data_IF_294438937486
#
_entry.id   IF_294438937486
#
_cell.length_a   1.000
_cell.length_b   1.000
_cell.length_c   1.000
_cell.angle_alpha   90.00
_cell.angle_beta   90.00
_cell.angle_gamma   90.00
#
_symmetry.space_group_name_H-M   'P 1'
#
loop_
_entity.id
_entity.type
_entity.pdbx_description
1 polymer ?
#
# COMPACT_ATOMS: atom_id res chain seq x y z
N UNK A 1 12.08 -34.13 -12.63
CA UNK A 1 10.95 -33.00 -11.73
C UNK A 1 9.86 -32.93 -12.61
N UNK A 2 9.01 -32.73 -11.64
CA UNK A 2 7.27 -33.28 -12.61
C UNK A 2 7.41 -31.48 -13.06
N UNK A 3 6.71 -31.72 -14.05
CA UNK A 3 6.16 -30.15 -14.92
C UNK A 3 5.39 -29.62 -14.14
N UNK A 4 5.75 -28.21 -13.76
CA UNK A 4 4.57 -27.48 -13.07
C UNK A 4 3.80 -26.83 -13.97
N UNK A 5 2.47 -26.38 -13.96
CA UNK A 5 1.91 -25.98 -15.18
C UNK A 5 1.27 -24.69 -14.01
N UNK A 6 0.55 -23.95 -14.61
CA UNK A 6 -0.40 -22.82 -14.20
C UNK A 6 -1.84 -23.25 -14.16
N UNK A 7 -2.22 -23.00 -12.78
CA UNK A 7 -3.65 -23.76 -12.48
C UNK A 7 -4.81 -23.10 -13.88
N UNK A 8 -4.38 -21.50 -13.95
CA UNK A 8 -5.81 -21.22 -15.34
C UNK A 8 -4.88 -21.63 -16.54
N UNK A 9 -5.86 -21.68 -17.43
CA UNK A 9 -5.60 -21.95 -18.98
C UNK A 9 -5.64 -20.61 -19.62
N UNK A 10 -4.72 -20.96 -21.31
CA UNK A 10 -5.02 -19.91 -22.13
C UNK A 10 -6.10 -19.80 -22.42
N UNK A 11 -6.45 -18.58 -22.99
CA UNK A 11 -7.75 -18.84 -23.94
C UNK A 11 -8.36 -19.30 -24.90
N UNK A 12 -7.20 -20.28 -25.27
CA UNK A 12 -7.53 -21.18 -26.38
C UNK A 12 -7.86 -22.49 -25.24
N UNK A 13 -7.59 -22.82 -23.80
CA UNK A 13 -8.29 -23.89 -23.15
C UNK A 13 -6.84 -24.86 -23.28
N UNK A 14 -5.38 -24.16 -23.78
CA UNK A 14 -4.29 -24.97 -23.18
C UNK A 14 -3.87 -24.99 -21.89
N UNK A 15 -3.15 -25.89 -21.23
CA UNK A 15 -2.50 -25.37 -20.00
C UNK A 15 -1.11 -25.03 -20.19
N UNK A 16 -0.39 -23.91 -19.57
CA UNK A 16 0.73 -22.96 -19.30
C UNK A 16 1.37 -23.54 -18.78
N UNK A 17 2.41 -24.42 -19.67
CA UNK A 17 3.77 -24.72 -18.52
C UNK A 17 4.73 -23.83 -18.02
N UNK A 18 5.00 -23.60 -16.67
CA UNK A 18 5.93 -22.47 -15.97
C UNK A 18 6.97 -23.50 -16.24
N UNK A 19 8.22 -22.68 -16.63
CA UNK A 19 9.40 -23.57 -16.59
C UNK A 19 10.42 -23.02 -15.33
N UNK A 20 10.25 -21.99 -14.59
CA UNK A 20 10.93 -21.67 -13.53
C UNK A 20 9.77 -20.66 -12.40
N UNK A 21 8.94 -21.99 -12.13
CA UNK A 21 7.89 -21.44 -10.91
C UNK A 21 8.85 -20.38 -9.88
N UNK A 22 8.09 -19.05 -9.71
CA UNK A 22 9.15 -18.24 -8.65
C UNK A 22 7.96 -19.21 -7.00
N UNK A 23 9.07 -18.66 -6.47
CA UNK A 23 8.52 -18.98 -4.74
C UNK A 23 7.49 -18.18 -4.15
N UNK A 24 6.31 -18.51 -3.09
CA UNK A 24 5.98 -17.76 -2.25
C UNK A 24 6.28 -17.46 -1.34
N UNK A 25 6.39 -16.18 -1.02
CA UNK A 25 6.69 -15.45 0.70
C UNK A 25 5.96 -16.19 1.80
N UNK A 26 6.54 -16.05 2.85
CA UNK A 26 5.57 -16.10 4.18
C UNK A 26 4.87 -15.38 4.36
N UNK A 27 3.71 -16.03 5.16
CA UNK A 27 2.10 -15.30 5.87
C UNK A 27 2.86 -13.97 6.22
N UNK A 28 4.02 -13.83 7.22
CA UNK A 28 4.16 -12.77 8.10
C UNK A 28 4.91 -11.16 6.94
N UNK A 29 5.60 -11.77 5.92
CA UNK A 29 5.74 -10.34 5.08
C UNK A 29 4.40 -9.66 4.29
N UNK A 30 3.15 -10.35 4.13
CA UNK A 30 2.20 -9.52 4.00
C UNK A 30 1.56 -8.42 5.33
N UNK A 31 2.46 -8.66 6.31
CA UNK A 31 2.06 -7.44 7.74
C UNK A 31 3.23 -6.68 7.92
N UNK A 32 4.31 -6.94 7.13
CA UNK A 32 5.19 -6.06 7.05
C UNK A 32 5.58 -5.29 5.88
N UNK A 33 5.19 -4.04 5.80
CA UNK A 33 4.92 -3.20 5.38
C UNK A 33 6.82 -2.59 4.00
N UNK A 34 7.62 -3.28 5.06
CA UNK A 34 9.16 -3.08 4.32
C UNK A 34 9.75 -4.04 3.55
N UNK A 35 8.73 -5.48 3.68
CA UNK A 35 9.31 -6.65 3.04
C UNK A 35 8.31 -6.67 1.51
N UNK A 36 8.84 -7.82 0.73
CA UNK A 36 8.33 -7.93 -0.08
C UNK A 36 7.37 -9.66 -0.14
N UNK A 37 5.94 -8.93 -0.57
CA UNK A 37 5.23 -10.21 -0.45
C UNK A 37 4.91 -10.78 -1.32
N UNK A 38 4.48 -12.06 -1.68
CA UNK A 38 4.22 -12.80 -3.36
C UNK A 38 3.57 -14.04 -3.50
N UNK A 39 2.76 -14.13 -4.09
CA UNK A 39 1.55 -14.74 -4.17
C UNK A 39 1.95 -15.98 -5.66
N UNK A 40 1.89 -16.61 -5.41
CA UNK A 40 1.90 -17.67 -6.61
C UNK A 40 0.42 -18.14 -6.84
N UNK A 41 0.21 -18.83 -8.39
CA UNK A 41 -1.27 -18.66 -8.65
C UNK A 41 -1.89 -20.21 -7.49
N UNK A 42 -2.87 -19.69 -6.99
CA UNK A 42 -3.72 -20.33 -5.74
C UNK A 42 -2.85 -20.36 -4.59
N UNK A 43 -2.05 -19.89 -4.42
CA UNK A 43 -1.49 -19.64 -2.76
C UNK A 43 -1.91 -18.56 -2.11
N UNK A 44 -1.27 -18.63 -0.84
CA UNK A 44 -1.65 -18.16 0.27
C UNK A 44 -1.74 -17.29 0.51
N UNK A 45 -2.91 -16.30 0.81
CA UNK A 45 -2.87 -14.43 1.11
C UNK A 45 -3.91 -14.78 2.31
N UNK A 46 -3.66 -13.09 3.59
CA UNK A 46 -4.53 -12.88 3.95
C UNK A 46 -5.69 -12.60 3.64
N UNK A 47 -6.77 -12.90 4.92
CA UNK A 47 -7.83 -12.81 4.82
C UNK A 47 -8.39 -11.39 4.32
N UNK A 48 -8.12 -10.44 4.82
CA UNK A 48 -7.57 -8.94 4.32
C UNK A 48 -6.08 -8.36 4.69
N UNK A 49 -5.97 -7.36 3.42
CA UNK A 49 -4.94 -6.32 3.48
C UNK A 49 -5.33 -4.91 3.98
N UNK A 50 -4.76 -4.05 4.54
CA UNK A 50 -5.35 -2.90 4.53
C UNK A 50 -6.71 -2.73 4.85
N UNK A 51 -7.71 -3.56 5.51
CA UNK A 51 -9.23 -3.19 5.37
C UNK A 51 -9.98 -3.91 4.26
N UNK A 52 -9.05 -3.91 2.94
CA UNK A 52 -9.74 -4.66 1.63
C UNK A 52 -9.77 -6.06 2.23
N UNK A 53 -11.08 -6.87 2.11
CA UNK A 53 -10.95 -8.39 1.51
C UNK A 53 -10.54 -8.85 0.86
N UNK A 54 -9.48 -10.01 0.78
CA UNK A 54 -8.75 -10.67 -0.41
C UNK A 54 -9.03 -12.20 -0.60
N UNK A 55 -10.75 -11.69 -1.91
CA UNK A 55 -11.46 -12.48 -1.99
C UNK A 55 -11.67 -12.76 -3.89
N UNK A 56 -11.65 -13.93 -4.19
CA UNK A 56 -11.69 -13.99 -5.79
C UNK A 56 -13.42 -12.79 -6.39
N UNK A 57 -13.31 -11.93 -7.22
CA UNK A 57 -14.27 -11.07 -8.09
C UNK A 57 -13.89 -11.60 -9.58
N UNK A 58 -15.22 -11.28 -9.27
CA UNK A 58 -15.84 -11.27 -10.81
C UNK A 58 -16.25 -9.86 -11.37
N UNK A 59 -16.31 -9.50 -12.72
CA UNK A 59 -16.11 -7.99 -13.01
C UNK A 59 -17.51 -7.96 -14.15
N UNK A 60 -18.72 -7.08 -13.81
CA UNK A 60 -19.65 -6.80 -14.99
C UNK A 60 -18.96 -5.94 -15.42
N UNK A 61 -20.09 -5.92 -16.92
CA UNK A 61 -19.49 -4.83 -17.92
C UNK A 61 -19.85 -3.36 -17.00
N UNK A 62 -20.98 -3.93 -16.75
CA UNK A 62 -21.92 -2.49 -15.85
C UNK A 62 -21.13 -1.73 -14.65
N UNK A 63 -20.43 -2.95 -13.81
CA UNK A 63 -19.01 -2.47 -12.63
C UNK A 63 -17.59 -1.84 -13.45
N UNK A 64 -17.41 -2.44 -14.57
CA UNK A 64 -16.47 -2.22 -14.98
C UNK A 64 -16.47 -0.59 -15.35
N UNK A 65 -17.55 -0.07 -16.19
CA UNK A 65 -18.20 1.09 -16.45
C UNK A 65 -17.86 2.35 -15.29
N UNK A 66 -18.98 1.69 -14.16
CA UNK A 66 -18.33 2.37 -13.01
C UNK A 66 -17.14 2.54 -12.75
N UNK A 67 -16.26 1.57 -12.24
CA UNK A 67 -14.80 2.05 -11.92
C UNK A 67 -13.69 2.63 -13.08
N UNK A 68 -14.18 2.54 -14.11
CA UNK A 68 -13.81 3.18 -15.15
C UNK A 68 -13.86 5.08 -15.36
N UNK A 69 -15.15 5.13 -15.13
CA UNK A 69 -15.48 6.66 -15.29
C UNK A 69 -16.48 7.09 -14.38
N UNK A 70 -16.82 6.40 -13.03
CA UNK A 70 -17.43 6.68 -11.50
C UNK A 70 -16.50 7.95 -10.91
N UNK A 71 -15.02 7.98 -11.05
CA UNK A 71 -14.56 8.80 -10.48
C UNK A 71 -13.81 10.04 -11.67
N UNK A 72 -13.80 10.98 -11.85
CA UNK A 72 -13.46 11.76 -12.60
C UNK A 72 -11.98 12.89 -12.40
N UNK A 73 -11.18 12.77 -13.03
CA UNK A 73 -9.73 13.19 -12.97
C UNK A 73 -9.25 13.80 -14.22
N UNK A 74 -8.16 15.04 -14.29
CA UNK A 74 -7.85 15.07 -15.07
C UNK A 74 -6.65 14.10 -15.81
N UNK A 75 -7.11 14.30 -17.07
CA UNK A 75 -6.71 13.26 -17.90
C UNK A 75 -5.98 13.76 -19.52
N UNK A 76 -4.86 13.77 -19.60
CA UNK A 76 -4.38 14.34 -20.95
C UNK A 76 -4.79 13.56 -22.38
N UNK A 77 -5.44 13.98 -23.70
CA UNK A 77 -5.57 13.45 -25.20
C UNK A 77 -4.46 12.09 -25.24
N UNK A 78 -5.06 11.18 -25.47
CA UNK A 78 -3.85 9.76 -25.60
C UNK A 78 -3.52 9.98 -27.14
N UNK A 79 -2.68 10.24 -27.61
CA UNK A 79 -2.15 10.22 -29.47
C UNK A 79 -1.40 9.07 -29.37
N UNK A 80 -2.11 7.96 -30.31
CA UNK A 80 -1.13 6.46 -30.48
C UNK A 80 -0.28 7.04 -31.23
N UNK A 81 1.39 7.32 -31.02
CA UNK A 81 2.03 6.98 -32.21
C UNK A 81 2.66 6.15 -33.17
N UNK A 82 2.29 6.99 -34.58
CA UNK A 82 2.71 5.71 -35.90
C UNK A 82 3.50 4.40 -35.36
N UNK A 83 2.67 3.24 -35.70
CA UNK A 83 3.74 1.64 -35.87
C UNK A 83 3.66 1.64 -33.59
N UNK A 84 3.00 2.03 -33.42
CA UNK A 84 2.08 1.39 -32.41
C UNK A 84 1.14 0.79 -31.61
N UNK A 85 1.01 -0.27 -30.89
CA UNK A 85 -0.49 -0.11 -30.74
C UNK A 85 -0.54 0.39 -29.26
N UNK A 86 -2.05 0.93 -29.26
CA UNK A 86 -2.37 1.32 -27.95
C UNK A 86 -2.81 -0.06 -26.84
N UNK A 87 -2.32 0.65 -25.54
CA UNK A 87 -1.99 -0.16 -24.73
C UNK A 87 -2.57 0.23 -22.88
N UNK A 88 -3.15 0.01 -21.89
CA UNK A 88 -3.18 0.33 -20.88
C UNK A 88 -2.91 -0.68 -19.41
N UNK A 89 -2.54 0.12 -18.85
CA UNK A 89 -2.28 -0.70 -17.15
C UNK A 89 -2.28 0.18 -16.25
N UNK A 90 -2.26 -0.41 -14.68
CA UNK A 90 -2.63 0.71 -13.95
C UNK A 90 -1.14 0.26 -12.62
N UNK A 91 -0.68 1.27 -11.72
CA UNK A 91 0.23 1.10 -10.65
C UNK A 91 -0.50 1.04 -9.42
N UNK A 92 -0.80 -0.13 -8.86
CA UNK A 92 -1.62 0.02 -7.25
C UNK A 92 -1.25 0.21 -6.92
N UNK A 93 -1.13 0.72 -5.94
CA UNK A 93 -0.98 1.23 -4.75
C UNK A 93 -1.39 1.35 -3.17
N UNK A 94 -0.87 0.32 -2.21
CA UNK A 94 -1.59 0.29 -0.94
C UNK A 94 -1.63 1.28 -0.24
N UNK A 95 -2.53 1.41 0.96
CA UNK A 95 -2.59 2.60 2.29
C UNK A 95 -1.17 2.86 2.59
N UNK A 96 -0.31 1.38 3.33
CA UNK A 96 0.91 1.19 3.20
C UNK A 96 2.23 1.44 2.61
N UNK A 97 1.84 2.12 1.63
CA UNK A 97 3.09 2.28 0.45
C UNK A 97 3.18 1.80 -0.09
N UNK A 98 3.24 0.28 -0.11
CA UNK A 98 3.63 -0.98 -1.03
C UNK A 98 2.83 -0.55 -2.68
N UNK A 99 3.45 -1.52 -3.41
CA UNK A 99 3.17 -1.23 -5.23
C UNK A 99 2.45 -2.63 -5.46
N UNK A 100 2.21 -2.84 -6.28
CA UNK A 100 1.16 -4.39 -6.75
C UNK A 100 2.25 -4.70 -7.87
N UNK A 101 3.18 -5.95 -7.78
CA UNK A 101 3.41 -5.76 -9.17
C UNK A 101 3.36 -7.64 -9.78
N UNK A 102 3.36 -7.70 -10.99
CA UNK A 102 3.49 -9.11 -11.94
C UNK A 102 4.13 -9.59 -12.29
N UNK A 103 5.08 -11.03 -12.38
CA UNK A 103 5.68 -11.51 -12.54
C UNK A 103 5.35 -12.69 -14.07
N UNK A 104 5.39 -12.29 -15.16
CA UNK A 104 4.86 -13.05 -16.27
C UNK A 104 5.63 -14.34 -16.14
N UNK A 105 4.82 -14.91 -16.73
CA UNK A 105 4.72 -16.19 -16.90
C UNK A 105 5.94 -16.25 -17.89
N UNK A 106 7.09 -17.03 -17.66
CA UNK A 106 8.41 -17.59 -18.32
C UNK A 106 8.94 -16.15 -19.11
N UNK A 107 8.70 -15.41 -17.92
CA UNK A 107 9.02 -13.73 -18.46
C UNK A 107 9.29 -13.61 -20.00
N UNK A 108 7.41 -13.53 -20.15
CA UNK A 108 7.38 -13.08 -21.38
C UNK A 108 7.70 -11.29 -21.45
N UNK A 109 7.99 -11.20 -23.19
CA UNK A 109 8.77 -10.23 -23.23
C UNK A 109 10.07 -10.08 -22.71
N UNK A 110 10.26 -10.54 -21.88
CA UNK A 110 11.79 -10.60 -21.32
C UNK A 110 11.51 -9.96 -20.06
N UNK A 111 10.17 -10.04 -19.49
CA UNK A 111 9.70 -9.35 -17.96
C UNK A 111 9.86 -10.10 -17.04
N UNK A 112 10.93 -10.05 -16.10
CA UNK A 112 11.02 -10.82 -14.82
C UNK A 112 9.72 -9.99 -13.78
N UNK A 113 9.70 -8.84 -14.28
CA UNK A 113 8.61 -8.20 -13.04
C UNK A 113 8.30 -7.11 -13.69
N UNK A 114 6.91 -6.65 -13.65
CA UNK A 114 6.18 -5.14 -14.44
C UNK A 114 5.06 -4.58 -13.81
N UNK A 115 4.31 -3.49 -14.07
CA UNK A 115 3.37 -3.01 -13.90
C UNK A 115 2.61 -4.11 -14.69
N UNK A 116 0.96 -3.97 -14.34
CA UNK A 116 -0.30 -4.85 -14.95
C UNK A 116 -0.84 -4.05 -16.16
N UNK A 117 -0.60 -4.78 -16.88
CA UNK A 117 -0.65 -3.89 -18.60
C UNK A 117 -0.96 -4.88 -19.66
N UNK A 118 -1.88 -4.31 -20.89
CA UNK A 118 -2.01 -5.00 -22.08
C UNK A 118 -2.26 -4.21 -23.07
N UNK A 119 -3.32 -5.11 -24.29
CA UNK A 119 -2.99 -4.26 -24.95
C UNK A 119 -4.85 -3.85 -25.47
N UNK A 120 -4.99 -2.63 -25.63
CA UNK A 120 -6.53 -2.46 -26.13
C UNK A 120 -7.36 -3.45 -26.92
N UNK A 121 -8.35 -4.31 -26.99
CA UNK A 121 -9.20 -4.47 -27.95
C UNK A 121 -10.39 -4.19 -28.65
N UNK A 122 -9.92 -2.73 -28.73
CA UNK A 122 -11.12 -1.57 -29.49
C UNK A 122 -11.62 -0.97 -28.40
N UNK A 123 -11.29 -1.62 -26.70
CA UNK A 123 -11.80 -1.27 -25.45
C UNK A 123 -11.50 0.55 -25.06
N UNK A 124 -12.01 1.65 -24.35
CA UNK A 124 -10.84 2.98 -24.07
C UNK A 124 -10.28 2.31 -22.71
N UNK A 125 -9.18 3.05 -22.49
CA UNK A 125 -8.26 3.07 -22.00
C UNK A 125 -7.88 2.53 -20.68
N UNK A 126 -8.63 3.17 -20.15
CA UNK A 126 -9.29 3.12 -18.16
C UNK A 126 -9.81 1.77 -18.32
N UNK A 127 -10.89 1.40 -18.81
CA UNK A 127 -11.39 -0.42 -19.17
C UNK A 127 -10.37 -1.13 -19.47
N UNK A 128 -9.16 -0.75 -20.22
CA UNK A 128 -8.50 -1.58 -20.67
C UNK A 128 -7.40 -1.93 -19.11
N UNK A 129 -7.30 -0.98 -18.52
CA UNK A 129 -6.33 -0.46 -17.69
C UNK A 129 -7.08 -1.42 -16.41
N UNK A 130 -8.03 -1.47 -15.98
CA UNK A 130 -8.88 -2.42 -14.76
C UNK A 130 -9.29 -4.14 -15.35
N UNK A 131 -9.04 -4.14 -16.31
CA UNK A 131 -9.37 -5.49 -17.03
C UNK A 131 -7.95 -6.08 -17.06
N UNK A 132 -7.28 -5.73 -17.38
CA UNK A 132 -5.57 -6.01 -17.12
C UNK A 132 -4.89 -6.34 -15.78
N UNK A 133 -5.60 -5.50 -14.81
CA UNK A 133 -5.20 -5.38 -13.23
C UNK A 133 -5.69 -6.71 -12.88
N UNK A 134 -6.98 -6.96 -13.37
CA UNK A 134 -7.91 -8.17 -12.82
C UNK A 134 -7.61 -8.99 -13.83
N UNK A 135 -6.90 -9.27 -15.02
CA UNK A 135 -6.69 -10.38 -15.55
C UNK A 135 -5.27 -11.00 -15.18
N UNK A 136 -3.87 -9.90 -14.84
CA UNK A 136 -2.55 -10.24 -14.81
C UNK A 136 -2.65 -10.62 -13.42
N UNK A 137 -3.43 -9.74 -12.68
CA UNK A 137 -2.90 -9.67 -10.42
C UNK A 137 -4.25 -10.18 -10.05
N UNK A 138 -5.20 -10.51 -10.67
CA UNK A 138 -6.34 -10.70 -9.37
C UNK A 138 -6.80 -9.82 -8.90
N UNK A 139 -6.83 -8.71 -9.16
CA UNK A 139 -6.90 -7.51 -8.23
C UNK A 139 -8.38 -6.39 -8.88
N UNK A 140 -9.05 -5.95 -7.92
CA UNK A 140 -9.93 -4.78 -8.39
C UNK A 140 -9.84 -3.86 -8.13
N UNK A 141 -10.10 -2.69 -8.98
CA UNK A 141 -9.33 -1.38 -8.74
C UNK A 141 -9.90 -0.13 -8.94
N UNK A 142 -9.48 0.77 -8.10
CA UNK A 142 -10.69 2.27 -8.68
C UNK A 142 -8.87 2.88 -9.17
N UNK A 143 -9.65 3.76 -10.41
CA UNK A 143 -8.39 4.86 -10.92
C UNK A 143 -8.61 5.43 -10.05
N UNK A 144 -7.80 6.52 -9.71
CA UNK A 144 -7.45 7.38 -9.39
C UNK A 144 -7.06 8.53 -9.80
N UNK A 145 -6.34 8.44 -10.94
CA UNK A 145 -5.59 9.65 -11.61
C UNK A 145 -4.74 9.13 -12.99
N UNK A 146 -4.43 9.64 -14.11
CA UNK A 146 -3.60 9.64 -15.15
C UNK A 146 -2.16 9.36 -14.72
N UNK A 147 -1.73 8.86 -14.76
CA UNK A 147 0.22 8.83 -13.88
C UNK A 147 0.87 8.91 -14.86
N UNK A 148 1.03 8.30 -16.33
CA UNK A 148 2.28 8.33 -17.53
C UNK A 148 1.61 7.65 -18.37
N UNK A 149 2.28 8.17 -20.06
CA UNK A 149 2.30 7.66 -21.29
C UNK A 149 3.82 6.90 -21.42
N UNK A 150 3.89 5.55 -21.71
CA UNK A 150 5.17 4.58 -21.62
C UNK A 150 5.14 4.06 -23.10
N UNK A 151 6.58 4.50 -23.94
CA UNK A 151 6.85 4.43 -25.18
C UNK A 151 7.60 3.17 -24.90
N UNK A 152 7.02 2.10 -25.51
CA UNK A 152 7.22 0.48 -25.47
C UNK A 152 8.13 0.18 -26.67
N UNK A 153 8.55 -1.17 -27.09
CA UNK A 153 8.73 -1.49 -28.36
C UNK A 153 7.62 -1.89 -29.51
N UNK A 154 6.72 -1.98 -29.04
CA UNK A 154 5.73 -2.55 -30.06
C UNK A 154 4.09 -1.64 -29.56
N UNK A 155 4.32 -0.96 -28.22
CA UNK A 155 3.17 -0.83 -27.69
C UNK A 155 3.03 0.83 -27.07
N UNK A 156 2.42 1.99 -27.40
CA UNK A 156 2.41 2.96 -27.17
C UNK A 156 1.34 3.00 -25.23
N UNK A 157 1.53 2.68 -24.18
CA UNK A 157 0.85 2.45 -22.80
C UNK A 157 0.86 3.65 -22.20
N UNK A 158 -0.36 3.91 -21.86
CA UNK A 158 -0.81 4.60 -21.06
C UNK A 158 -1.21 3.83 -19.45
N UNK A 159 -0.82 4.51 -18.38
CA UNK A 159 -1.01 4.15 -16.84
C UNK A 159 -1.75 5.09 -16.48
N UNK A 160 -2.49 4.61 -15.44
CA UNK A 160 -3.27 4.99 -14.05
C UNK A 160 -2.86 4.49 -12.93
N UNK A 161 -2.70 5.58 -11.87
CA UNK A 161 -2.53 5.40 -10.73
C UNK A 161 -3.70 4.65 -10.20
N UNK A 162 -3.94 4.17 -9.08
CA UNK A 162 -4.95 3.03 -8.81
C UNK A 162 -4.60 2.53 -7.26
N UNK A 163 -6.13 2.11 -6.53
CA UNK A 163 -6.13 1.45 -5.36
C UNK A 163 -6.70 0.07 -5.70
N UNK A 164 -6.34 -0.76 -4.76
CA UNK A 164 -7.14 -1.69 -4.80
C UNK A 164 -8.31 -1.67 -3.77
N UNK A 165 -9.78 -2.22 -4.38
CA UNK A 165 -10.71 -2.42 -3.92
C UNK A 165 -11.54 -3.67 -3.53
N UNK A 166 -10.70 -4.71 -3.99
CA UNK A 166 -11.28 -6.05 -3.55
C UNK A 166 -9.87 -6.86 -4.83
N UNK A 167 -10.42 -8.14 -4.95
CA UNK A 167 -9.73 -9.17 -5.56
C UNK A 167 -8.67 -9.64 -5.07
N UNK A 168 -7.71 -10.78 -5.32
CA UNK A 168 -6.62 -11.73 -4.35
C UNK A 168 -5.76 -11.68 -5.25
N UNK A 169 -4.91 -11.82 -5.08
CA UNK A 169 -3.71 -12.40 -6.19
C UNK A 169 -3.30 -13.60 -6.42
N UNK A 170 -3.74 -14.17 -5.81
CA UNK A 170 -4.11 -15.97 -5.72
C UNK A 170 -4.72 -16.36 -6.90
N UNK A 171 -5.37 -15.66 -7.39
CA UNK A 171 -6.54 -15.00 -8.93
C UNK A 171 -6.12 -15.13 -9.85
N UNK A 172 -4.70 -14.60 -10.30
CA UNK A 172 -4.07 -14.26 -11.34
C UNK A 172 -4.02 -15.06 -12.66
N UNK A 173 -4.06 -14.71 -13.88
CA UNK A 173 -4.31 -15.46 -15.12
C UNK A 173 -3.23 -15.70 -15.24
N UNK A 174 -3.49 -16.81 -16.19
CA UNK A 174 -2.05 -17.54 -16.54
C UNK A 174 -0.78 -16.89 -17.56
N UNK A 175 -0.98 -15.24 -17.75
CA UNK A 175 0.17 -14.75 -18.05
C UNK A 175 0.85 -14.09 -16.88
N UNK A 176 0.32 -14.79 -15.96
CA UNK A 176 1.31 -14.25 -14.37
C UNK A 176 1.71 -15.37 -13.84
N UNK A 177 2.95 -15.59 -13.35
CA UNK A 177 3.44 -16.94 -12.72
C UNK A 177 3.65 -16.05 -11.19
N UNK A 178 3.20 -15.34 -10.52
CA UNK A 178 3.56 -14.51 -9.46
C UNK A 178 3.14 -13.10 -9.49
N UNK A 179 2.50 -12.55 -8.14
CA UNK A 179 2.19 -11.06 -8.25
C UNK A 179 3.01 -10.79 -6.93
N UNK A 180 3.36 -9.98 -6.34
CA UNK A 180 4.24 -8.88 -5.65
C UNK A 180 4.22 -7.56 -5.00
N UNK A 181 3.68 -7.85 -3.79
CA UNK A 181 3.53 -6.54 -3.16
C UNK A 181 4.89 -6.29 -2.57
N UNK A 182 5.08 -5.13 -3.17
CA UNK A 182 6.34 -4.42 -3.19
C UNK A 182 5.97 -3.04 -2.23
N UNK A 183 7.62 -2.60 -1.47
CA UNK A 183 7.47 -1.12 -0.99
C UNK A 183 7.85 -0.49 -2.32
N UNK A 184 7.17 0.93 -2.59
CA UNK A 184 7.47 1.35 -3.64
C UNK A 184 8.96 2.20 -3.90
N UNK A 185 9.94 2.18 -2.88
CA UNK A 185 11.42 2.50 -2.65
C UNK A 185 12.21 1.26 -3.27
N UNK A 186 11.93 -0.05 -3.73
CA UNK A 186 12.63 -1.41 -4.21
C UNK A 186 11.63 -1.10 -5.80
N UNK A 187 10.96 -0.32 -6.44
CA UNK A 187 10.60 -0.66 -7.46
C UNK A 187 11.63 -1.08 -8.74
N UNK A 188 12.63 0.45 -8.68
CA UNK A 188 13.79 0.72 -9.59
C UNK A 188 14.50 -0.82 -9.76
N UNK A 189 14.81 -1.71 -8.14
CA UNK A 189 15.80 -3.12 -7.94
C UNK A 189 14.98 -4.31 -8.73
N UNK A 190 13.54 -3.74 -8.35
CA UNK A 190 12.88 -5.34 -8.85
C UNK A 190 12.58 -5.00 -9.86
N UNK A 191 11.96 -4.24 -11.29
CA UNK A 191 11.44 -3.88 -12.47
C UNK A 191 12.99 -4.04 -13.23
N UNK A 192 12.54 -5.06 -14.57
CA UNK A 192 14.45 -5.32 -14.63
C UNK A 192 13.87 -4.27 -16.21
N UNK A 193 13.17 -3.79 -16.65
CA UNK A 193 13.45 -2.42 -17.65
C UNK A 193 13.26 -0.72 -17.50
N UNK A 194 14.27 -0.68 -18.31
CA UNK A 194 14.37 0.85 -18.04
C UNK A 194 12.78 2.03 -18.07
N UNK A 195 12.08 1.39 -18.73
CA UNK A 195 10.55 1.58 -19.67
C UNK A 195 10.03 1.39 -18.25
N UNK A 196 10.01 0.71 -17.35
CA UNK A 196 9.25 0.75 -16.09
C UNK A 196 9.39 1.58 -15.34
N UNK A 197 11.24 1.79 -14.81
CA UNK A 197 11.77 2.85 -14.27
C UNK A 197 10.82 4.05 -14.62
N UNK A 198 10.82 4.57 -15.49
CA UNK A 198 10.38 5.62 -15.65
C UNK A 198 9.12 6.00 -15.32
N UNK A 199 8.33 4.88 -15.06
CA UNK A 199 6.34 4.99 -14.40
C UNK A 199 7.02 4.89 -13.10
N UNK A 200 8.20 3.87 -12.35
CA UNK A 200 8.32 4.07 -11.39
C UNK A 200 8.54 5.84 -10.52
N UNK A 201 9.61 6.25 -11.44
CA UNK A 201 9.72 7.27 -10.77
C UNK A 201 8.75 8.45 -11.34
N UNK A 202 7.54 8.43 -12.06
CA UNK A 202 6.37 9.17 -11.86
C UNK A 202 5.56 9.17 -11.20
N UNK A 203 5.43 7.78 -10.65
CA UNK A 203 5.06 7.40 -9.27
C UNK A 203 5.47 8.20 -7.47
N UNK A 204 6.84 7.54 -7.81
CA UNK A 204 7.69 8.48 -6.54
C UNK A 204 7.64 10.43 -6.97
N UNK A 205 7.19 10.91 -8.27
CA UNK A 205 7.38 12.26 -7.77
C UNK A 205 5.96 12.88 -7.41
N UNK A 206 4.67 11.68 -7.21
CA UNK A 206 3.56 11.81 -6.72
C UNK A 206 3.28 11.35 -5.36
N UNK A 207 4.16 10.68 -4.86
CA UNK A 207 3.99 10.38 -3.42
C UNK A 207 3.49 11.39 -2.19
N UNK A 208 3.64 12.29 -1.82
CA UNK A 208 2.30 13.18 -1.32
C UNK A 208 0.87 13.07 -2.04
N UNK A 209 0.84 13.59 -2.85
CA UNK A 209 -0.62 13.21 -3.28
C UNK A 209 -1.58 12.26 -3.56
N UNK A 210 -0.93 10.90 -3.81
CA UNK A 210 -1.42 9.70 -3.59
C UNK A 210 -1.55 9.30 -1.74
N UNK A 211 -0.81 9.57 -1.32
CA UNK A 211 -0.59 9.37 0.23
C UNK A 211 -1.94 10.43 0.85
N UNK A 212 -2.05 11.71 0.19
CA UNK A 212 -3.44 12.02 0.85
C UNK A 212 -4.12 11.71 0.53
N UNK A 213 -4.66 10.91 -1.14
CA UNK A 213 -5.75 10.20 -1.12
C UNK A 213 -6.34 9.26 0.03
N UNK A 214 -5.35 8.48 0.52
CA UNK A 214 -5.36 7.26 1.31
C UNK A 214 -5.58 7.82 3.16
N UNK A 215 -5.36 9.54 3.38
CA UNK A 215 -5.63 10.11 4.31
C UNK A 215 -7.02 10.66 4.46
N UNK A 216 -8.02 10.85 3.15
CA UNK A 216 -9.01 11.77 2.95
C UNK A 216 -9.97 10.87 3.63
N UNK A 217 -10.76 11.48 5.24
CA UNK A 217 -11.11 10.75 6.25
C UNK A 217 -12.65 10.00 6.37
N UNK A 218 -13.08 10.20 4.89
CA UNK A 218 -14.31 9.31 4.68
C UNK A 218 -13.71 7.69 4.34
N UNK A 219 -12.85 7.36 4.32
CA UNK A 219 -12.76 5.95 3.97
C UNK A 219 -12.09 5.13 4.59
N UNK A 220 -11.50 5.19 5.76
CA UNK A 220 -10.79 4.79 7.18
C UNK A 220 -12.53 5.08 8.04
N UNK A 221 -12.86 6.30 7.76
CA UNK A 221 -14.35 6.50 8.72
C UNK A 221 -15.74 5.83 8.45
N UNK A 222 -15.82 5.42 7.11
CA UNK A 222 -17.04 4.58 6.88
C UNK A 222 -16.75 3.47 7.08
N UNK A 223 -15.45 2.50 7.10
CA UNK A 223 -15.18 1.22 7.58
C UNK A 223 -15.05 1.15 8.84
N UNK A 224 -14.23 2.10 9.53
CA UNK A 224 -14.25 2.25 11.16
C UNK A 224 -15.00 2.21 11.54
N UNK A 225 -16.56 2.87 11.88
CA UNK A 225 -17.69 3.44 11.96
C UNK A 225 -18.59 2.33 12.16
N UNK A 226 -18.29 1.26 11.78
CA UNK A 226 -19.22 0.21 11.68
C UNK A 226 -18.23 -0.87 13.05
N UNK A 227 -17.43 -0.23 13.54
CA UNK A 227 -16.55 -1.26 14.25
C UNK A 227 -16.53 -0.65 15.65
N UNK A 228 -16.48 0.38 15.80
CA UNK A 228 -16.45 1.09 17.13
C UNK A 228 -17.27 1.95 18.13
N UNK A 229 -18.22 1.83 19.11
CA UNK A 229 -18.76 2.37 20.12
C UNK A 229 -18.69 4.35 20.42
N UNK A 230 -19.34 4.75 20.11
CA UNK A 230 -19.32 6.29 20.11
C UNK A 230 -19.14 6.98 21.67
N UNK A 231 -18.57 5.93 22.72
CA UNK A 231 -18.29 7.10 24.17
C UNK A 231 -16.62 6.93 24.83
N UNK A 232 -15.86 7.35 24.12
CA UNK A 232 -14.66 7.41 24.77
C UNK A 232 -14.44 8.49 24.64
N UNK A 233 -14.22 9.71 25.92
CA UNK A 233 -13.89 10.83 26.13
C UNK A 233 -12.71 11.51 25.99
N UNK A 234 -11.51 10.86 25.62
CA UNK A 234 -10.02 11.23 25.29
C UNK A 234 -9.72 11.24 23.89
N UNK A 235 -9.56 12.75 23.53
CA UNK A 235 -9.34 12.92 22.20
C UNK A 235 -7.72 13.18 21.87
N UNK A 236 -7.48 13.63 20.93
CA UNK A 236 -6.21 14.18 20.03
C UNK A 236 -5.20 15.03 20.75
N UNK A 237 -5.61 15.79 22.24
CA UNK A 237 -4.81 16.42 22.97
C UNK A 237 -4.12 15.41 23.41
N UNK A 238 -4.35 13.88 23.99
CA UNK A 238 -3.74 12.69 24.88
C UNK A 238 -2.73 12.56 23.74
N UNK A 239 -2.93 11.97 22.63
CA UNK A 239 -2.10 11.90 21.65
C UNK A 239 -0.96 12.24 21.54
N UNK A 240 -0.92 13.58 21.54
CA UNK A 240 0.56 14.34 21.28
C UNK A 240 1.01 14.78 22.62
N UNK A 241 0.41 13.96 23.75
CA UNK A 241 1.31 14.39 25.15
C UNK A 241 2.14 13.05 25.28
N UNK A 242 1.88 11.95 24.50
CA UNK A 242 2.59 11.01 24.72
C UNK A 242 4.19 11.01 23.84
N UNK A 243 3.65 11.63 22.59
CA UNK A 243 4.90 11.90 21.58
C UNK A 243 5.77 13.09 22.18
N UNK A 244 5.41 14.07 23.20
CA UNK A 244 6.02 15.11 23.95
C UNK A 244 6.76 14.48 25.13
N UNK A 245 6.13 13.03 25.51
CA UNK A 245 6.74 12.62 26.77
C UNK A 245 8.07 11.56 26.50
N UNK A 246 7.37 11.16 24.97
CA UNK A 246 8.84 10.00 24.34
C UNK A 246 9.99 10.93 24.04
N UNK A 247 9.34 12.34 23.34
CA UNK A 247 10.93 12.89 22.73
C UNK A 247 11.39 13.67 23.49
N UNK A 248 11.10 14.26 24.50
CA UNK A 248 11.67 15.08 25.88
C UNK A 248 12.69 13.94 26.59
N UNK A 249 11.64 12.74 26.70
CA UNK A 249 12.92 11.90 27.13
C UNK A 249 13.99 11.32 26.75
N UNK A 250 13.83 11.25 25.34
CA UNK A 250 14.67 10.73 24.11
C UNK A 250 16.04 12.20 24.46
N UNK A 251 15.63 13.22 24.31
CA UNK A 251 16.21 14.63 24.04
C UNK A 251 17.15 14.53 25.82
N UNK A 252 16.49 14.51 26.52
CA UNK A 252 17.14 14.81 27.98
C UNK A 252 18.16 13.26 28.30
N UNK A 253 17.80 12.49 27.70
CA UNK A 253 18.69 11.15 28.39
C UNK A 253 19.29 10.54 27.22
N UNK A 254 19.02 10.99 25.86
CA UNK A 254 20.08 10.50 24.79
C UNK A 254 19.37 8.99 24.23
N UNK A 255 18.68 8.63 24.87
CA UNK A 255 17.94 6.97 24.64
C UNK A 255 16.26 7.10 24.36
N UNK A 256 15.94 5.93 23.74
CA UNK A 256 14.81 6.00 23.85
C UNK A 256 14.01 5.12 25.26
N UNK A 257 12.83 5.80 25.84
CA UNK A 257 12.05 4.94 26.78
C UNK A 257 11.86 3.39 26.97
N UNK A 258 11.58 2.43 27.49
CA UNK A 258 11.64 1.50 27.49
C UNK A 258 9.34 0.87 27.77
N UNK A 259 9.15 1.98 28.55
CA UNK A 259 7.65 2.05 28.76
C UNK A 259 7.31 3.53 28.81
N UNK A 260 5.97 3.67 28.06
CA UNK A 260 5.37 4.81 28.57
C UNK A 260 4.13 4.24 29.16
N UNK A 261 3.67 4.94 30.60
CA UNK A 261 2.50 4.90 31.04
C UNK A 261 1.64 6.05 31.20
N UNK A 262 0.64 5.58 30.97
CA UNK A 262 -0.95 6.83 30.96
C UNK A 262 -2.36 6.05 31.21
N UNK A 263 -3.16 6.78 31.07
CA UNK A 263 -4.32 6.61 31.86
C UNK A 263 -5.09 5.83 30.27
N UNK A 264 -5.69 4.40 30.88
CA UNK A 264 -5.79 3.35 29.91
C UNK A 264 -7.35 4.03 29.01
N UNK A 265 -7.55 4.90 29.31
CA UNK A 265 -8.41 5.46 28.17
C UNK A 265 -7.77 6.35 27.08
N UNK A 266 -6.97 6.70 27.01
CA UNK A 266 -6.18 7.73 26.45
C UNK A 266 -5.70 6.64 24.87
N UNK A 267 -5.53 5.43 25.08
CA UNK A 267 -5.08 4.36 24.02
C UNK A 267 -5.78 4.21 22.98
N UNK A 268 -7.26 4.32 22.92
CA UNK A 268 -8.10 4.61 21.80
C UNK A 268 -7.83 5.79 20.94
N UNK A 269 -7.17 6.87 21.46
CA UNK A 269 -6.75 7.91 20.47
C UNK A 269 -5.62 7.85 20.15
N UNK A 270 -4.73 7.40 20.20
CA UNK A 270 -3.26 7.30 19.93
C UNK A 270 -3.20 6.79 17.70
N UNK A 271 -4.30 5.89 17.43
CA UNK A 271 -4.10 5.31 15.96
C UNK A 271 -4.01 6.09 14.98
N UNK A 272 -4.79 6.34 15.21
CA UNK A 272 -5.53 7.12 13.77
C UNK A 272 -5.18 9.20 13.77
N UNK A 273 -4.80 9.51 15.03
CA UNK A 273 -5.08 11.47 14.73
C UNK A 273 -3.39 11.60 14.67
N UNK A 274 -2.33 10.83 15.16
CA UNK A 274 -1.36 11.80 15.40
C UNK A 274 -0.35 10.79 14.98
N UNK A 275 -0.13 9.68 14.81
CA UNK A 275 0.56 8.62 14.14
C UNK A 275 0.33 8.47 12.73
N UNK A 276 0.76 8.01 11.84
CA UNK A 276 0.41 6.91 10.73
C UNK A 276 0.43 5.59 11.35
N UNK A 277 -0.32 4.69 10.41
CA UNK A 277 -0.15 3.03 11.13
C UNK A 277 1.33 2.77 11.04
N UNK A 278 2.11 2.98 10.32
CA UNK A 278 3.40 2.67 10.66
C UNK A 278 4.51 3.25 11.86
N UNK A 279 4.17 4.71 12.23
CA UNK A 279 4.26 5.45 13.10
C UNK A 279 4.09 4.85 14.79
N UNK A 280 2.88 4.31 14.73
CA UNK A 280 2.58 3.45 15.67
C UNK A 280 2.98 2.47 15.47
N UNK A 281 3.17 1.31 14.50
CA UNK A 281 3.77 0.06 14.89
C UNK A 281 5.08 0.38 15.36
N UNK A 282 5.65 1.41 14.65
CA UNK A 282 7.41 1.28 15.43
C UNK A 282 6.94 2.27 16.69
N UNK A 283 6.12 2.38 17.18
CA UNK A 283 6.17 3.11 18.74
C UNK A 283 6.00 1.59 19.22
N UNK A 284 5.25 0.90 18.72
CA UNK A 284 4.69 -0.39 19.16
C UNK A 284 5.61 -1.25 19.85
N UNK A 285 7.25 -1.37 19.00
CA UNK A 285 8.27 -2.21 18.62
C UNK A 285 9.23 -1.56 19.67
N UNK A 286 9.13 -0.39 20.13
CA UNK A 286 9.95 0.38 21.02
C UNK A 286 9.98 0.90 22.25
N UNK A 287 8.70 1.00 22.35
CA UNK A 287 8.24 1.35 23.68
C UNK A 287 6.78 0.56 24.16
N UNK A 288 6.83 0.15 25.07
CA UNK A 288 5.43 -0.87 25.62
C UNK A 288 4.83 0.26 25.91
N UNK A 289 3.36 0.33 26.17
CA UNK A 289 2.22 0.96 26.60
C UNK A 289 1.81 0.36 28.08
N UNK A 290 1.71 0.94 29.10
CA UNK A 290 1.07 0.45 30.23
C UNK A 290 0.45 1.60 30.88
N UNK A 291 -1.13 0.95 31.02
CA UNK A 291 -1.85 1.41 31.25
C UNK A 291 -2.28 1.68 32.70
N UNK A 292 -2.29 2.95 33.25
CA UNK A 292 -2.44 3.04 34.61
C UNK A 292 -4.31 3.31 34.58
N UNK A 293 -4.44 3.08 36.54
CA UNK A 293 -6.07 3.47 36.64
C UNK A 293 -6.13 5.25 36.33
N UNK A 294 -5.12 5.92 37.13
CA UNK A 294 -5.14 7.24 37.02
C UNK A 294 -3.81 7.67 36.69
N UNK A 295 -3.40 8.81 36.12
CA UNK A 295 -2.76 9.66 35.89
C UNK A 295 -1.72 10.69 35.11
N UNK A 296 -1.01 11.15 35.10
CA UNK A 296 -0.30 11.72 33.71
C UNK A 296 0.92 11.14 32.82
N UNK A 297 1.11 11.52 31.69
CA UNK A 297 1.89 10.17 31.06
C UNK A 297 3.29 10.85 31.22
N UNK A 298 3.95 9.19 31.40
CA UNK A 298 5.51 9.36 32.19
C UNK A 298 6.21 7.82 31.08
N UNK A 299 7.26 8.68 30.89
CA UNK A 299 8.36 7.54 30.00
C UNK A 299 9.34 7.04 31.08
N UNK A 300 9.41 5.79 31.10
CA UNK A 300 10.78 5.28 31.85
C UNK A 300 11.22 3.67 31.11
N UNK A 301 12.85 3.92 31.52
CA UNK A 301 13.35 2.89 31.01
C UNK A 301 13.48 1.77 32.31
N UNK A 302 14.38 0.79 31.61
CA UNK A 302 14.59 -0.41 32.37
C UNK A 302 15.40 -0.12 33.60
N UNK A 303 16.53 1.09 33.64
CA UNK A 303 17.29 1.74 34.70
C UNK A 303 16.92 2.80 35.67
N UNK A 304 15.40 2.83 35.53
CA UNK A 304 14.55 3.49 36.17
C UNK A 304 14.51 5.28 36.21
N UNK A 305 15.30 5.62 34.81
CA UNK A 305 15.26 6.77 34.69
C UNK A 305 13.54 7.59 34.10
N UNK A 306 12.72 8.50 34.22
CA UNK A 306 11.85 8.79 34.23
C UNK A 306 11.54 10.03 33.81
N UNK A 307 10.90 10.43 32.58
CA UNK A 307 10.13 11.58 32.62
C UNK A 307 8.87 11.87 32.58
N UNK A 308 8.04 12.35 33.43
CA UNK A 308 7.01 13.02 33.57
C UNK A 308 6.36 13.71 32.44
N UNK A 309 5.19 13.94 31.61
CA UNK A 309 4.71 14.82 30.61
C UNK A 309 4.40 16.29 31.76
N UNK A 310 4.01 16.36 33.45
CA UNK A 310 3.67 17.25 33.84
C UNK A 310 5.24 18.90 34.09
N UNK A 311 6.59 18.12 33.50
CA UNK A 311 7.68 18.35 33.37
C UNK A 311 7.68 19.55 31.80
N UNK A 312 6.75 19.08 31.44
CA UNK A 312 7.55 19.21 29.63
C UNK A 312 7.05 21.14 29.47
N UNK A 313 7.86 21.69 28.77
CA UNK A 313 7.77 22.87 28.41
C UNK A 313 6.80 23.03 27.49
N UNK A 314 5.73 23.40 28.14
CA UNK A 314 4.15 23.85 26.82
C UNK A 314 4.67 24.88 25.82
N UNK A 315 5.73 26.21 25.92
CA UNK A 315 6.00 27.16 25.31
C UNK A 315 6.59 26.40 23.83
N UNK A 316 6.77 25.02 23.69
CA UNK A 316 7.76 24.26 22.17
C UNK A 316 6.28 23.67 21.66
N UNK A 317 6.10 24.60 19.90
CA UNK A 317 5.69 24.00 19.02
C UNK A 317 5.25 22.94 18.91
N UNK A 318 4.41 22.34 18.40
CA UNK A 318 4.03 21.31 18.13
C UNK A 318 4.61 21.37 16.22
N UNK A 319 4.84 20.16 15.95
CA UNK A 319 5.29 20.03 14.07
C UNK A 319 3.98 19.38 13.83
N UNK A 320 3.26 20.13 12.67
CA UNK A 320 2.31 20.12 11.89
C UNK A 320 1.56 18.24 12.23
N UNK A 321 0.62 18.50 12.09
CA UNK A 321 -0.73 17.19 12.65
C UNK A 321 -0.22 15.59 11.73
N UNK A 322 0.84 15.39 11.23
CA UNK A 322 1.38 13.73 11.53
C UNK A 322 3.14 13.75 12.15
N UNK A 323 3.29 13.45 13.20
CA UNK A 323 3.97 13.36 14.29
C UNK A 323 5.60 12.55 13.55
N UNK A 324 5.60 11.33 12.18
CA UNK A 324 6.16 10.63 12.36
C UNK A 324 7.71 10.95 11.72
N UNK A 325 7.79 12.11 11.62
CA UNK A 325 9.08 12.77 10.47
C UNK A 325 9.84 13.14 12.07
N UNK A 326 9.13 13.49 12.53
CA UNK A 326 9.28 14.43 14.24
C UNK A 326 9.66 13.21 15.04
N UNK A 327 9.40 12.20 15.00
CA UNK A 327 9.39 11.33 16.41
C UNK A 327 10.54 10.05 15.62
N UNK A 328 10.62 9.73 14.15
CA UNK A 328 11.11 9.25 13.71
C UNK A 328 12.46 9.60 13.27
N UNK A 329 12.07 10.83 12.82
CA UNK A 329 13.51 10.99 11.58
C UNK A 329 13.39 10.87 10.21
N UNK A 330 12.83 10.32 9.94
CA UNK A 330 12.46 9.74 8.42
C UNK A 330 12.21 10.57 7.82
N UNK A 331 12.72 10.98 6.82
CA UNK A 331 12.45 12.32 5.77
C UNK A 331 11.14 11.97 5.09
N UNK A 332 10.30 12.58 4.90
CA UNK A 332 8.86 13.11 4.21
C UNK A 332 9.45 12.38 2.72
#
# INVERSE_FOLDING_TARGET
>A
MTATYHPKLRDNGQKVRINAPSEATTSNTWDDMTQIATCIPEGGCPDKLNAVGMSPVSLSAADLNRLAYGRQFSEPEFSCPKGYEPAAGAVVVEPDGRVWLVHPTNEYGGYSCTFPKGRTHGEPLREAAIREVLEEAGLLVELLDFLADSKRSETYTRYYLARRIGGTPSEMGWESQAVSLAPSGLLTKLLNRTVDHKVAEALADRCEQWREWFRDEDWLAQHARKIFHEDNQYGLTSAYRILYTIDAFRERYGLWPTVVSMDAGMYGAIPEAVLSPFGWRCLEDRVKVDGLAYGTVVAYDDAGRSFDYAEYDHGRHSPAKVADVWIWGIPM
#
